data_IF_119894140302
#
_entry.id   IF_119894140302
#
_cell.length_a   1.000
_cell.length_b   1.000
_cell.length_c   1.000
_cell.angle_alpha   90.00
_cell.angle_beta   90.00
_cell.angle_gamma   90.00
#
_symmetry.space_group_name_H-M   'P 1'
#
loop_
_entity.id
_entity.type
_entity.pdbx_description
1 polymer ?
#
# COMPACT_ATOMS: atom_id res chain seq x y z
N UNK A 1 6.49 2.86 -14.71
CA UNK A 1 6.50 1.57 -15.00
C UNK A 1 7.64 1.15 -15.85
N UNK A 2 8.39 0.14 -15.84
CA UNK A 2 9.32 -0.31 -16.79
C UNK A 2 8.92 -1.24 -17.61
N UNK A 3 9.41 -1.39 -19.06
CA UNK A 3 8.93 -2.33 -20.11
C UNK A 3 10.26 -2.63 -20.84
N UNK A 4 10.29 -3.69 -21.25
CA UNK A 4 11.26 -4.29 -22.51
C UNK A 4 10.85 -5.22 -23.09
N UNK A 5 11.05 -5.12 -24.46
CA UNK A 5 10.63 -5.62 -25.50
C UNK A 5 11.54 -6.54 -26.49
N UNK A 6 10.98 -7.32 -26.57
CA UNK A 6 11.72 -8.63 -27.73
C UNK A 6 10.97 -8.48 -29.09
N UNK A 7 12.46 -8.97 -29.76
CA UNK A 7 12.24 -8.89 -31.47
C UNK A 7 10.55 -9.87 -31.44
N UNK A 8 10.00 -9.52 -32.47
CA UNK A 8 8.78 -10.08 -32.90
C UNK A 8 9.57 -12.00 -33.18
N UNK A 9 8.53 -12.64 -32.91
CA UNK A 9 8.75 -13.91 -33.38
C UNK A 9 8.46 -14.21 -34.77
N UNK A 10 7.67 -13.53 -35.43
CA UNK A 10 7.53 -13.13 -36.97
C UNK A 10 8.66 -12.27 -37.65
N UNK A 11 9.65 -12.75 -38.13
CA UNK A 11 10.99 -12.52 -39.03
C UNK A 11 10.65 -10.81 -39.60
N UNK A 12 9.26 -11.08 -40.24
CA UNK A 12 8.83 -9.49 -41.34
C UNK A 12 8.92 -8.87 -40.50
N UNK A 13 8.38 -8.74 -38.97
CA UNK A 13 8.03 -7.42 -37.99
C UNK A 13 9.63 -7.11 -37.40
N UNK A 14 9.84 -6.15 -37.62
CA UNK A 14 11.06 -5.55 -37.15
C UNK A 14 11.61 -4.43 -36.09
N UNK A 15 9.95 -4.07 -35.57
CA UNK A 15 10.01 -3.12 -34.89
C UNK A 15 9.31 -3.56 -33.53
N UNK A 16 9.16 -2.26 -32.39
CA UNK A 16 8.62 -2.93 -30.78
C UNK A 16 7.85 -1.96 -30.91
N UNK A 17 6.74 -2.51 -29.84
CA UNK A 17 5.90 -1.90 -29.98
C UNK A 17 4.94 -2.30 -28.06
N UNK A 18 5.04 -1.48 -27.59
CA UNK A 18 4.78 -1.57 -25.81
C UNK A 18 3.83 0.25 -25.28
N UNK A 19 2.51 -0.57 -24.85
CA UNK A 19 1.87 0.77 -24.67
C UNK A 19 1.27 0.38 -22.87
N UNK A 20 1.11 1.61 -21.95
CA UNK A 20 0.36 1.89 -21.25
C UNK A 20 -1.00 2.41 -21.70
N UNK A 21 -1.83 2.32 -20.97
CA UNK A 21 -3.23 2.37 -21.29
C UNK A 21 -3.02 2.87 -20.02
N UNK A 22 -4.49 4.01 -20.01
CA UNK A 22 -5.15 4.62 -18.70
C UNK A 22 -6.76 5.53 -19.02
N UNK A 23 -7.23 5.85 -17.91
CA UNK A 23 -8.78 6.15 -17.93
C UNK A 23 -9.64 5.34 -19.00
N UNK A 24 -9.25 3.82 -18.66
CA UNK A 24 -10.27 2.78 -19.06
C UNK A 24 -11.10 3.10 -18.57
N UNK A 25 -12.65 3.05 -19.47
CA UNK A 25 -14.04 3.38 -18.41
C UNK A 25 -14.02 2.30 -18.20
N UNK A 26 -15.02 2.23 -16.83
CA UNK A 26 -16.04 1.02 -16.39
C UNK A 26 -16.77 1.62 -16.71
N UNK A 27 -17.50 0.89 -17.73
CA UNK A 27 -19.11 1.11 -18.09
C UNK A 27 -19.64 -0.40 -18.48
N UNK A 28 -20.15 -0.76 -17.89
CA UNK A 28 -20.97 -2.30 -17.68
C UNK A 28 -21.81 -2.29 -18.94
N UNK A 29 -22.31 -1.39 -18.90
CA UNK A 29 -23.55 -1.21 -20.37
C UNK A 29 -23.33 -1.06 -21.42
N UNK A 30 -21.56 -1.05 -22.02
CA UNK A 30 -21.36 -1.49 -23.22
C UNK A 30 -19.99 -2.51 -23.42
N UNK A 31 -20.69 -3.55 -24.48
CA UNK A 31 -19.73 -4.75 -24.77
C UNK A 31 -18.29 -4.43 -25.39
N UNK A 32 -17.37 -3.01 -25.12
CA UNK A 32 -16.84 -2.43 -25.96
C UNK A 32 -15.74 -1.30 -24.83
N UNK A 33 -15.91 -2.15 -23.80
CA UNK A 33 -14.74 -1.20 -22.39
C UNK A 33 -13.35 -1.51 -22.82
N UNK A 34 -12.70 -2.16 -23.93
CA UNK A 34 -11.25 -2.60 -24.46
C UNK A 34 -11.21 -1.53 -25.41
N UNK A 35 -11.88 -0.60 -26.32
CA UNK A 35 -11.91 0.40 -27.92
C UNK A 35 -12.33 1.62 -26.96
N UNK A 36 -12.19 2.55 -25.65
CA UNK A 36 -12.27 3.31 -25.18
C UNK A 36 -11.19 3.80 -23.74
N UNK A 37 -10.13 4.51 -24.44
CA UNK A 37 -9.07 4.91 -23.40
C UNK A 37 -8.13 5.88 -24.22
N UNK A 38 -7.16 6.52 -23.17
CA UNK A 38 -5.64 6.83 -23.74
C UNK A 38 -5.05 5.73 -23.68
N UNK A 39 -4.01 5.65 -24.40
CA UNK A 39 -2.75 5.05 -24.79
C UNK A 39 -1.53 5.75 -25.00
N UNK A 40 -0.24 5.81 -23.71
CA UNK A 40 0.80 6.13 -24.42
C UNK A 40 2.04 4.96 -24.47
N UNK A 41 2.74 5.15 -25.18
CA UNK A 41 4.03 4.12 -25.71
C UNK A 41 4.82 4.47 -26.63
N UNK A 42 5.72 3.63 -26.58
CA UNK A 42 6.21 2.73 -27.68
C UNK A 42 6.09 2.47 -29.44
N UNK A 43 5.84 2.98 -30.49
CA UNK A 43 5.35 2.78 -32.08
C UNK A 43 6.95 2.70 -32.43
N UNK A 44 7.65 1.55 -31.95
CA UNK A 44 8.41 1.77 -33.01
C UNK A 44 8.42 1.13 -34.69
N UNK A 45 6.97 0.97 -35.29
CA UNK A 45 7.38 1.17 -36.84
C UNK A 45 6.76 2.42 -37.67
N UNK A 46 7.20 3.63 -36.05
CA UNK A 46 7.23 5.22 -36.61
C UNK A 46 8.09 5.54 -36.14
N UNK A 47 9.13 4.47 -35.09
CA UNK A 47 10.05 5.25 -34.80
C UNK A 47 9.73 6.32 -33.33
N UNK A 48 8.96 6.30 -32.73
CA UNK A 48 8.24 7.54 -32.20
C UNK A 48 7.94 6.93 -30.95
N UNK A 49 7.32 7.45 -29.64
CA UNK A 49 6.60 7.62 -28.79
C UNK A 49 5.28 8.00 -29.44
N UNK A 50 4.38 7.86 -28.53
CA UNK A 50 3.20 8.44 -29.06
C UNK A 50 1.62 7.90 -27.90
N UNK A 51 1.24 9.33 -28.13
CA UNK A 51 -0.22 9.35 -27.05
C UNK A 51 -1.55 9.67 -28.09
N UNK A 52 -2.55 8.41 -28.05
CA UNK A 52 -3.19 8.50 -28.93
C UNK A 52 -4.75 8.13 -27.74
N UNK A 53 -5.89 9.28 -28.09
CA UNK A 53 -7.08 8.45 -27.80
C UNK A 53 -7.50 7.99 -28.62
N UNK A 54 -8.44 6.62 -28.04
CA UNK A 54 -9.45 5.69 -28.76
C UNK A 54 -10.71 6.12 -28.41
N UNK A 55 -11.73 5.93 -29.51
CA UNK A 55 -13.09 6.01 -28.79
C UNK A 55 -14.28 5.59 -29.62
N UNK A 56 -13.76 4.31 -29.35
CA UNK A 56 -14.52 2.94 -30.19
C UNK A 56 -13.61 1.86 -31.21
N UNK A 57 -14.37 1.25 -32.04
CA UNK A 57 -13.19 0.39 -32.73
C UNK A 57 -12.40 0.71 -33.91
N UNK A 58 -12.85 1.68 -34.56
CA UNK A 58 -12.44 2.69 -35.47
C UNK A 58 -11.60 4.07 -35.26
N UNK A 59 -12.01 5.10 -34.31
CA UNK A 59 -11.90 6.33 -34.04
C UNK A 59 -10.56 6.23 -33.14
N UNK A 60 -9.13 6.68 -33.84
CA UNK A 60 -8.25 7.56 -33.50
C UNK A 60 -7.72 8.45 -32.94
N UNK A 61 -6.88 9.46 -32.29
CA UNK A 61 -7.07 10.79 -32.37
C UNK A 61 -5.51 10.50 -31.54
N UNK A 62 -4.48 11.25 -32.18
CA UNK A 62 -3.24 11.62 -31.94
C UNK A 62 -2.82 12.48 -30.97
N UNK A 63 -2.63 13.07 -30.16
CA UNK A 63 -2.78 14.21 -29.56
C UNK A 63 -1.44 14.79 -29.57
N UNK A 64 0.21 13.59 -29.64
CA UNK A 64 1.09 13.76 -29.42
C UNK A 64 2.23 12.90 -29.85
N UNK A 65 3.19 13.24 -29.82
CA UNK A 65 4.14 12.17 -30.27
C UNK A 65 5.90 12.94 -29.59
N UNK A 66 6.60 11.76 -29.83
CA UNK A 66 8.23 11.97 -29.42
C UNK A 66 9.05 11.40 -30.48
N UNK A 67 10.35 11.81 -30.86
CA UNK A 67 10.70 10.95 -32.01
C UNK A 67 12.00 9.97 -30.71
N UNK A 68 11.81 8.68 -30.74
CA UNK A 68 12.45 7.64 -30.48
C UNK A 68 12.59 6.08 -30.65
N UNK A 69 13.42 5.98 -31.07
CA UNK A 69 14.05 4.54 -31.22
C UNK A 69 14.37 3.67 -30.17
N UNK A 70 13.04 2.20 -29.93
CA UNK A 70 13.82 1.72 -28.82
C UNK A 70 14.64 0.23 -29.57
N UNK A 71 15.37 0.03 -28.56
CA UNK A 71 16.43 -0.99 -28.65
C UNK A 71 16.13 -2.38 -28.13
N UNK A 72 15.88 -3.59 -28.99
CA UNK A 72 15.74 -4.63 -27.73
C UNK A 72 16.26 -4.99 -26.31
N UNK A 73 15.39 -5.58 -26.09
CA UNK A 73 16.29 -6.29 -24.32
C UNK A 73 16.80 -5.18 -23.51
N UNK A 74 16.56 -3.55 -24.15
CA UNK A 74 16.69 -2.49 -23.02
C UNK A 74 15.39 -2.20 -22.17
N UNK A 75 15.27 -1.53 -20.91
CA UNK A 75 14.52 -1.31 -20.11
C UNK A 75 14.46 0.18 -20.13
N UNK A 76 13.10 0.70 -20.79
CA UNK A 76 12.66 1.85 -20.59
C UNK A 76 11.46 2.06 -19.42
N UNK A 77 11.88 3.40 -18.59
CA UNK A 77 10.64 3.60 -17.99
C UNK A 77 9.48 4.75 -18.47
N UNK A 78 8.30 4.19 -18.72
CA UNK A 78 6.92 5.12 -19.03
C UNK A 78 6.24 5.31 -17.76
N UNK A 79 6.06 6.74 -18.02
CA UNK A 79 5.15 7.52 -17.15
C UNK A 79 4.14 8.47 -17.91
N UNK A 80 3.40 8.44 -17.16
CA UNK A 80 2.41 9.38 -17.24
C UNK A 80 1.83 9.98 -16.42
N UNK A 81 1.58 11.74 -16.41
CA UNK A 81 1.15 12.01 -14.81
C UNK A 81 -0.17 12.57 -15.67
N UNK A 82 -1.41 12.85 -14.91
CA UNK A 82 -3.03 12.97 -15.25
C UNK A 82 -3.41 14.02 -13.99
N UNK A 83 -3.40 15.23 -14.27
CA UNK A 83 -3.65 16.43 -13.99
C UNK A 83 -5.22 16.79 -13.82
N UNK A 84 -6.74 16.85 -14.30
CA UNK A 84 -7.71 17.16 -14.49
C UNK A 84 -7.69 16.88 -15.97
N UNK A 85 -7.66 17.95 -17.12
CA UNK A 85 -7.54 17.48 -18.24
C UNK A 85 -5.85 17.54 -18.77
N UNK A 86 -4.85 18.08 -17.94
CA UNK A 86 -3.78 17.79 -18.39
C UNK A 86 -3.21 16.12 -18.32
N UNK A 87 -2.46 15.80 -19.46
CA UNK A 87 -2.28 14.85 -20.09
C UNK A 87 -0.92 14.71 -20.29
N UNK A 88 0.33 14.57 -19.19
CA UNK A 88 1.87 14.58 -19.26
C UNK A 88 2.66 13.22 -19.44
N UNK A 89 3.33 13.09 -20.74
CA UNK A 89 4.36 11.25 -20.69
C UNK A 89 5.43 11.72 -20.49
N UNK A 90 6.09 10.80 -20.14
CA UNK A 90 7.33 10.62 -19.74
C UNK A 90 8.48 9.13 -20.47
N UNK A 91 9.74 9.62 -20.52
CA UNK A 91 10.71 8.72 -20.95
C UNK A 91 12.00 8.96 -20.11
N UNK A 92 12.03 7.66 -18.92
CA UNK A 92 13.25 7.85 -18.20
C UNK A 92 13.30 9.51 -17.56
N UNK A 93 11.69 9.81 -17.03
CA UNK A 93 11.97 10.48 -16.06
C UNK A 93 11.51 11.62 -16.50
N UNK A 94 12.12 11.87 -18.07
CA UNK A 94 11.90 13.57 -18.97
C UNK A 94 10.16 13.27 -19.58
N UNK A 95 9.93 14.34 -19.51
CA UNK A 95 8.57 15.00 -19.83
C UNK A 95 8.98 14.87 -21.83
N UNK A 96 8.22 13.81 -22.69
CA UNK A 96 8.22 13.90 -23.48
C UNK A 96 7.03 14.38 -24.54
N UNK A 97 5.71 14.33 -23.84
CA UNK A 97 4.74 15.13 -24.37
C UNK A 97 3.94 15.88 -23.17
N UNK A 98 3.18 16.73 -23.72
CA UNK A 98 2.14 17.21 -22.70
C UNK A 98 1.04 17.68 -23.41
N UNK A 99 -0.04 17.35 -23.25
CA UNK A 99 -1.34 17.78 -23.76
C UNK A 99 -2.44 18.26 -23.20
N UNK A 100 -3.84 18.29 -23.33
CA UNK A 100 -4.74 18.44 -22.63
C UNK A 100 -6.24 17.94 -23.00
N UNK A 101 -6.71 16.92 -22.47
CA UNK A 101 -8.11 16.62 -22.99
C UNK A 101 -9.22 15.89 -22.17
N UNK A 102 -10.60 15.96 -22.33
CA UNK A 102 -11.40 16.03 -21.23
C UNK A 102 -12.52 15.09 -21.12
N UNK A 103 -12.05 14.24 -22.47
CA UNK A 103 -13.11 13.17 -23.09
C UNK A 103 -13.31 11.81 -21.56
N UNK A 104 -12.58 11.48 -21.42
CA UNK A 104 -12.43 10.43 -20.15
C UNK A 104 -11.58 11.16 -19.12
N UNK A 105 -12.35 11.00 -18.02
CA UNK A 105 -12.06 11.77 -16.75
C UNK A 105 -11.10 10.87 -15.76
N UNK A 106 -11.92 9.59 -15.48
CA UNK A 106 -11.80 8.57 -14.42
C UNK A 106 -11.69 7.64 -15.25
N UNK A 107 -10.96 6.12 -14.39
CA UNK A 107 -10.98 4.87 -15.69
C UNK A 107 -9.80 4.31 -14.90
N UNK A 108 -9.76 2.87 -15.05
CA UNK A 108 -8.82 2.22 -14.92
C UNK A 108 -7.27 2.23 -15.69
N UNK A 109 -6.34 1.82 -15.33
CA UNK A 109 -5.16 1.70 -16.35
C UNK A 109 -4.91 0.02 -16.95
N UNK A 110 -4.16 -0.06 -17.68
CA UNK A 110 -3.57 -1.41 -18.54
C UNK A 110 -2.37 -1.31 -19.10
N UNK A 111 -1.87 -2.32 -19.24
CA UNK A 111 -0.54 -2.77 -20.45
C UNK A 111 -0.60 -3.49 -21.48
N UNK A 112 0.03 -3.51 -22.55
CA UNK A 112 -0.55 -4.12 -23.40
C UNK A 112 0.43 -4.31 -24.60
N UNK A 113 0.38 -5.19 -25.62
CA UNK A 113 1.20 -4.84 -26.87
C UNK A 113 -0.43 -5.26 -27.98
N UNK A 114 -0.17 -4.86 -29.34
CA UNK A 114 -1.50 -5.39 -30.37
C UNK A 114 -0.87 -6.04 -30.88
N UNK A 115 -0.03 -7.18 -31.02
CA UNK A 115 0.79 -8.34 -32.05
C UNK A 115 0.54 -9.17 -31.46
N UNK A 116 0.15 -10.05 -32.39
CA UNK A 116 0.03 -11.85 -31.49
C UNK A 116 2.05 -11.91 -31.87
N UNK A 117 2.57 -11.49 -32.23
CA UNK A 117 3.97 -11.73 -32.89
C UNK A 117 5.24 -11.12 -31.49
N UNK A 118 4.98 -10.47 -30.62
CA UNK A 118 5.34 -9.69 -29.89
C UNK A 118 5.74 -10.01 -28.46
N UNK A 119 6.54 -10.32 -27.94
CA UNK A 119 7.04 -10.40 -26.37
C UNK A 119 7.26 -9.11 -25.63
N UNK A 120 6.41 -8.61 -24.58
CA UNK A 120 6.90 -7.50 -23.68
C UNK A 120 7.01 -7.90 -22.45
N UNK A 121 8.36 -7.38 -21.33
CA UNK A 121 8.08 -7.28 -20.38
C UNK A 121 7.38 -6.46 -19.52
N UNK A 122 6.84 -6.27 -18.33
CA UNK A 122 6.53 -5.41 -17.60
C UNK A 122 6.84 -5.19 -16.04
N UNK A 123 6.96 -4.54 -15.19
CA UNK A 123 7.62 -4.49 -13.83
C UNK A 123 7.59 -2.96 -13.48
N UNK A 124 7.50 -2.77 -12.33
CA UNK A 124 7.12 -1.34 -11.41
C UNK A 124 6.05 -0.49 -11.64
N UNK A 125 4.92 -1.61 -11.81
CA UNK A 125 3.74 -0.60 -12.06
C UNK A 125 3.10 -0.06 -11.09
N UNK A 126 3.45 1.10 -10.79
CA UNK A 126 2.87 2.09 -9.73
C UNK A 126 2.14 2.78 -10.09
N UNK A 127 0.58 2.96 -9.55
CA UNK A 127 0.14 4.01 -9.43
C UNK A 127 0.24 5.00 -8.66
N UNK A 128 -0.03 6.26 -8.52
CA UNK A 128 -0.07 6.99 -7.33
C UNK A 128 -0.86 8.22 -7.32
N UNK A 129 -1.83 8.75 -6.33
CA UNK A 129 -2.53 10.08 -6.49
C UNK A 129 -1.10 11.26 -6.59
N UNK A 130 -2.07 12.11 -7.28
CA UNK A 130 -1.04 13.43 -7.94
C UNK A 130 -1.10 14.37 -6.01
N UNK A 131 -1.72 14.26 -5.38
CA UNK A 131 -1.42 14.68 -3.33
C UNK A 131 -1.62 13.46 -2.92
N UNK A 132 -0.95 13.10 -2.14
CA UNK A 132 -1.13 11.99 -1.13
C UNK A 132 -1.97 12.21 0.13
N UNK A 133 -3.08 11.74 0.56
CA UNK A 133 -3.31 12.18 1.70
C UNK A 133 -2.87 12.41 2.56
N UNK A 134 -3.01 13.18 3.58
CA UNK A 134 -2.35 13.57 5.06
C UNK A 134 -1.75 12.56 5.83
N UNK A 135 -3.77 12.16 6.03
CA UNK A 135 -4.31 11.03 7.12
C UNK A 135 -4.46 9.46 5.84
N UNK A 136 -3.71 8.25 6.17
CA UNK A 136 -4.22 6.98 5.36
C UNK A 136 -5.36 6.54 6.30
N UNK A 137 -5.14 7.11 7.58
CA UNK A 137 -6.64 6.01 8.59
C UNK A 137 -6.33 7.08 9.94
N UNK A 138 -7.79 7.05 10.41
CA UNK A 138 -7.63 7.55 11.73
C UNK A 138 -8.54 7.14 12.60
N UNK A 139 -8.47 7.01 13.59
CA UNK A 139 -9.79 6.59 14.66
C UNK A 139 -9.69 6.66 15.98
N UNK A 140 -10.15 7.86 16.80
CA UNK A 140 -10.22 8.27 18.27
C UNK A 140 -11.37 7.57 18.82
N UNK A 141 -12.35 6.66 17.78
CA UNK A 141 -13.02 6.03 18.91
C UNK A 141 -14.38 7.21 19.45
N UNK A 142 -14.32 8.37 18.88
CA UNK A 142 -15.44 9.45 19.77
C UNK A 142 -16.51 9.22 18.88
N UNK A 143 -16.76 8.51 17.84
CA UNK A 143 -17.92 8.18 17.11
C UNK A 143 -18.77 7.20 18.25
N UNK A 144 -18.33 6.21 18.83
CA UNK A 144 -18.94 5.70 20.00
C UNK A 144 -18.80 3.57 19.38
N UNK A 145 -18.47 4.06 18.21
CA UNK A 145 -18.70 2.38 17.08
C UNK A 145 -17.39 1.92 16.53
N UNK A 146 -16.46 0.83 16.76
CA UNK A 146 -15.44 0.65 16.43
C UNK A 146 -16.26 -0.28 14.55
N UNK A 147 -17.38 -0.69 14.44
CA UNK A 147 -17.22 -1.90 13.61
C UNK A 147 -17.60 -0.98 12.04
N UNK A 148 -17.64 0.33 12.10
CA UNK A 148 -17.55 0.49 10.64
C UNK A 148 -16.00 0.78 10.34
N UNK A 149 -14.95 0.47 10.89
CA UNK A 149 -13.87 1.11 10.05
C UNK A 149 -12.90 -0.46 10.57
N UNK A 150 -13.14 -0.93 11.39
CA UNK A 150 -12.38 -2.33 11.66
C UNK A 150 -12.70 -3.79 11.63
N UNK A 151 -12.11 -5.01 10.87
CA UNK A 151 -12.36 -5.66 11.02
C UNK A 151 -12.05 -6.82 12.65
N UNK A 152 -13.24 -7.11 13.13
CA UNK A 152 -12.90 -7.83 14.16
C UNK A 152 -12.92 -9.43 14.32
N UNK A 153 -11.62 -9.68 13.91
CA UNK A 153 -10.98 -11.06 13.71
C UNK A 153 -11.03 -12.44 14.84
N UNK A 154 -10.91 -11.43 15.92
CA UNK A 154 -10.47 -12.48 17.61
C UNK A 154 -11.39 -11.10 18.21
N UNK A 155 -11.59 -12.02 19.63
CA UNK A 155 -12.02 -10.91 20.83
C UNK A 155 -13.36 -10.54 21.11
N UNK A 156 -13.26 -9.92 21.96
CA UNK A 156 -14.68 -8.96 22.10
C UNK A 156 -14.36 -7.30 21.69
N UNK A 157 -14.40 -6.69 21.00
CA UNK A 157 -14.51 -5.01 21.39
C UNK A 157 -15.71 -4.23 21.39
N UNK A 158 -15.45 -3.40 22.07
CA UNK A 158 -16.38 -2.43 22.76
C UNK A 158 -15.70 -0.90 23.21
N UNK A 159 -16.65 -0.01 22.41
CA UNK A 159 -16.18 1.19 22.92
C UNK A 159 -17.01 1.36 24.07
N UNK A 160 -16.64 1.43 25.22
CA UNK A 160 -17.11 2.08 26.73
C UNK A 160 -18.04 3.47 26.33
N UNK A 161 -19.28 3.55 27.01
CA UNK A 161 -20.24 4.79 26.57
C UNK A 161 -18.98 6.45 27.22
N UNK A 162 -18.84 7.17 26.41
CA UNK A 162 -18.85 8.53 26.37
C UNK A 162 -16.86 8.20 26.83
N UNK A 163 -16.26 7.26 26.29
CA UNK A 163 -15.02 6.50 27.01
C UNK A 163 -14.00 7.84 25.38
N UNK A 164 -14.18 7.77 24.46
CA UNK A 164 -12.87 7.99 23.46
C UNK A 164 -11.82 6.65 23.73
N UNK A 165 -12.73 5.56 23.81
CA UNK A 165 -11.34 5.01 23.57
C UNK A 165 -12.02 3.35 23.18
N UNK A 166 -11.45 2.52 22.13
CA UNK A 166 -11.80 1.39 22.35
C UNK A 166 -11.20 0.35 23.31
N UNK A 167 -12.34 -1.00 23.74
CA UNK A 167 -11.31 -1.82 24.81
C UNK A 167 -11.81 -3.16 23.99
N UNK A 168 -10.33 -3.91 24.22
CA UNK A 168 -10.32 -5.33 23.54
C UNK A 168 -10.05 -5.78 24.87
N UNK A 169 -10.62 -7.57 24.72
CA UNK A 169 -10.84 -8.47 25.91
C UNK A 169 -11.03 -9.84 25.12
N UNK A 170 -11.03 -11.05 26.04
CA UNK A 170 -10.91 -12.40 25.69
C UNK A 170 -9.89 -12.54 25.60
N UNK A 171 -9.22 -14.26 25.06
CA UNK A 171 -8.49 -15.30 25.39
C UNK A 171 -7.28 -14.96 24.06
N UNK A 172 -7.96 -14.10 23.03
CA UNK A 172 -7.10 -12.96 22.03
C UNK A 172 -7.96 -12.16 21.65
N UNK A 173 -7.57 -11.06 21.32
CA UNK A 173 -8.56 -10.01 20.72
C UNK A 173 -7.20 -9.65 19.21
N UNK A 174 -7.97 -9.41 17.71
CA UNK A 174 -7.61 -8.93 17.41
C UNK A 174 -8.07 -8.43 15.91
N UNK A 175 -7.77 -7.35 16.15
CA UNK A 175 -8.84 -5.77 14.88
C UNK A 175 -7.94 -5.45 13.86
N UNK A 176 -8.31 -5.47 12.71
CA UNK A 176 -7.83 -5.24 11.36
C UNK A 176 -8.16 -4.19 10.93
N UNK A 177 -7.25 -3.39 10.13
CA UNK A 177 -7.74 -2.55 8.67
C UNK A 177 -6.74 -2.86 7.74
N UNK A 178 -7.34 -3.90 6.59
CA UNK A 178 -6.52 -4.27 5.42
C UNK A 178 -6.94 -4.42 4.47
N UNK A 179 -8.35 -3.99 4.45
CA UNK A 179 -8.76 -4.05 3.28
C UNK A 179 -8.46 -2.27 2.57
N UNK A 180 -8.13 -3.08 1.13
CA UNK A 180 -8.09 -1.61 -0.22
C UNK A 180 -6.13 -0.89 0.81
N UNK A 181 -5.73 -1.90 1.38
CA UNK A 181 -4.60 -1.04 1.77
C UNK A 181 -3.24 -1.45 1.65
N UNK A 182 -3.29 -0.86 0.29
CA UNK A 182 -1.80 -1.02 -0.47
C UNK A 182 -0.24 -0.26 -0.02
N UNK A 183 -0.73 0.17 1.34
CA UNK A 183 0.24 1.02 2.04
C UNK A 183 2.12 0.60 2.20
N UNK A 184 2.79 0.83 1.66
CA UNK A 184 3.96 0.69 1.81
C UNK A 184 4.86 1.70 2.43
N UNK A 185 5.20 2.96 2.46
CA UNK A 185 5.99 3.37 3.43
C UNK A 185 5.00 4.66 4.32
N UNK A 186 5.04 4.42 5.44
CA UNK A 186 3.85 5.03 6.34
C UNK A 186 4.39 4.86 8.01
N UNK A 187 3.90 5.91 8.70
CA UNK A 187 3.94 5.73 10.32
C UNK A 187 2.56 5.26 10.72
N UNK A 188 2.95 4.70 11.53
CA UNK A 188 1.62 4.12 12.21
C UNK A 188 1.60 4.09 13.60
N UNK A 189 0.77 5.06 14.20
CA UNK A 189 0.75 5.39 15.80
C UNK A 189 -0.36 4.77 16.60
N UNK A 190 -0.69 4.48 17.68
CA UNK A 190 -1.87 4.08 18.96
C UNK A 190 -1.28 4.29 20.22
N UNK A 191 -2.54 5.05 20.65
CA UNK A 191 -1.85 5.07 22.27
C UNK A 191 -2.69 3.78 22.79
N UNK A 192 -2.49 2.65 23.79
CA UNK A 192 -2.76 1.74 24.72
C UNK A 192 -2.41 1.82 26.00
N UNK A 193 -3.23 1.52 26.57
CA UNK A 193 -3.44 1.22 28.43
C UNK A 193 -3.98 0.02 28.08
N UNK A 194 -2.62 -0.97 29.25
CA UNK A 194 -3.34 -2.03 29.71
C UNK A 194 -4.01 -2.29 31.23
N UNK A 195 -4.98 -2.46 31.48
CA UNK A 195 -5.72 -2.75 32.43
C UNK A 195 -5.26 -4.10 33.14
N UNK A 196 -5.20 -4.94 32.44
CA UNK A 196 -4.64 -6.33 33.09
C UNK A 196 -5.74 -7.07 33.71
N UNK A 197 -5.42 -8.26 34.46
CA UNK A 197 -6.80 -8.81 35.11
C UNK A 197 -6.41 -9.37 36.62
N UNK A 198 -7.05 -9.51 37.46
CA UNK A 198 -6.88 -9.60 38.94
C UNK A 198 -5.74 -10.79 39.04
N UNK A 199 -6.13 -11.94 37.84
CA UNK A 199 -5.47 -13.30 38.01
C UNK A 199 -4.52 -13.49 37.23
N UNK A 200 -3.92 -12.17 35.95
CA UNK A 200 -3.29 -12.35 35.18
C UNK A 200 -1.70 -11.14 35.57
N UNK A 201 -0.92 -11.87 35.87
CA UNK A 201 0.18 -10.85 35.71
C UNK A 201 1.26 -10.70 34.96
N UNK A 202 0.82 -11.00 33.35
CA UNK A 202 1.09 -10.75 32.31
C UNK A 202 0.60 -9.70 32.03
N UNK A 203 1.36 -8.57 31.49
CA UNK A 203 0.84 -7.28 30.93
C UNK A 203 1.22 -6.99 29.45
N UNK A 204 0.28 -7.06 28.59
CA UNK A 204 1.24 -7.07 27.15
C UNK A 204 -0.20 -6.07 25.81
N UNK A 205 0.30 -5.63 25.48
CA UNK A 205 -0.32 -4.76 24.44
C UNK A 205 0.62 -4.71 22.88
N UNK A 206 -0.65 -5.01 22.04
CA UNK A 206 0.39 -4.98 20.33
C UNK A 206 -0.48 -3.79 19.45
N UNK A 207 0.60 -3.28 18.59
CA UNK A 207 0.64 -2.91 17.54
C UNK A 207 0.85 -3.80 16.27
N UNK A 208 -0.08 -3.97 15.10
CA UNK A 208 0.50 -4.52 14.18
C UNK A 208 0.45 -4.09 12.86
N UNK A 209 1.58 -4.29 12.37
CA UNK A 209 1.72 -3.57 10.87
C UNK A 209 2.27 -4.54 9.48
N UNK A 210 1.89 -4.18 8.55
CA UNK A 210 1.96 -4.58 7.31
C UNK A 210 1.16 -6.17 7.24
N UNK A 211 0.27 -6.02 8.11
CA UNK A 211 -0.74 -7.02 8.16
C UNK A 211 -1.30 -7.59 6.63
N UNK A 212 -0.79 -9.16 5.86
CA UNK A 212 -1.35 -9.32 5.06
C UNK A 212 -2.47 -10.59 5.65
N UNK A 213 -2.28 -11.10 6.53
CA UNK A 213 -3.45 -11.80 7.23
C UNK A 213 -2.87 -12.52 8.26
N UNK A 214 -3.80 -13.21 9.08
CA UNK A 214 -3.75 -13.34 10.39
C UNK A 214 -2.34 -14.20 10.80
N UNK A 215 -1.90 -14.47 10.26
CA UNK A 215 -0.37 -15.64 9.89
C UNK A 215 0.88 -14.77 9.86
N UNK A 216 0.71 -13.77 8.83
CA UNK A 216 1.83 -12.83 8.24
C UNK A 216 1.62 -11.39 8.54
N UNK A 217 2.23 -10.85 9.41
CA UNK A 217 2.75 -9.32 9.69
C UNK A 217 3.95 -8.99 10.77
N UNK A 218 4.23 -7.85 10.95
CA UNK A 218 5.29 -7.37 12.06
C UNK A 218 3.77 -6.97 13.42
N UNK A 219 4.66 -7.27 14.60
CA UNK A 219 3.97 -6.38 15.48
C UNK A 219 5.02 -6.05 16.86
N UNK A 220 4.60 -5.02 16.73
CA UNK A 220 5.22 -4.00 17.74
C UNK A 220 4.54 -4.42 19.43
N UNK A 221 5.20 -4.53 20.21
CA UNK A 221 4.22 -4.62 21.82
C UNK A 221 5.16 -4.12 22.94
N UNK A 222 4.49 -4.07 23.74
CA UNK A 222 4.90 -3.30 25.62
C UNK A 222 4.59 -4.53 26.05
N UNK A 223 5.81 -5.65 26.79
CA UNK A 223 5.05 -6.37 27.17
C UNK A 223 5.98 -6.53 28.56
N UNK A 224 5.73 -6.79 29.69
CA UNK A 224 6.35 -6.88 31.16
C UNK A 224 7.45 -7.95 31.31
N UNK A 225 7.37 -9.14 30.81
CA UNK A 225 8.32 -10.04 30.89
C UNK A 225 9.19 -9.81 29.74
N UNK A 226 9.02 -9.13 28.44
CA UNK A 226 10.00 -9.07 27.49
C UNK A 226 10.61 -7.22 26.85
N UNK A 227 9.77 -6.76 27.72
CA UNK A 227 10.30 -5.24 27.12
C UNK A 227 9.28 -4.50 26.20
N UNK A 228 9.79 -3.79 25.55
CA UNK A 228 9.40 -3.47 24.11
C UNK A 228 10.09 -4.04 22.84
N UNK A 229 9.10 -5.08 22.44
CA UNK A 229 9.60 -6.20 21.56
C UNK A 229 8.83 -5.77 20.18
N UNK A 230 9.66 -5.68 19.30
CA UNK A 230 9.75 -5.75 17.75
C UNK A 230 9.53 -7.62 17.16
N UNK A 231 8.30 -8.09 16.84
CA UNK A 231 8.62 -9.03 15.85
C UNK A 231 7.92 -9.68 14.93
N UNK A 232 8.27 -10.26 14.04
CA UNK A 232 7.81 -10.80 12.64
C UNK A 232 7.24 -11.68 12.90
N UNK A 233 5.93 -12.17 12.16
CA UNK A 233 5.18 -13.63 11.87
C UNK A 233 5.15 -14.06 10.76
N UNK A 234 5.73 -15.13 9.84
CA UNK A 234 5.37 -15.78 8.85
C UNK A 234 5.10 -16.78 8.43
N UNK A 235 4.21 -17.50 8.34
CA UNK A 235 3.31 -18.71 8.19
C UNK A 235 2.67 -19.04 9.48
N UNK A 236 2.64 -18.16 10.28
CA UNK A 236 2.37 -18.65 12.17
C UNK A 236 3.63 -18.83 12.86
N UNK A 237 5.25 -18.76 12.16
CA UNK A 237 6.14 -18.66 12.51
C UNK A 237 6.55 -17.29 13.18
N UNK A 238 6.88 -17.31 14.61
CA UNK A 238 7.25 -16.54 15.55
C UNK A 238 8.98 -16.20 15.23
N UNK A 239 9.21 -14.78 14.97
CA UNK A 239 10.79 -14.17 15.07
C UNK A 239 10.69 -12.83 15.68
N UNK A 240 11.55 -13.14 16.68
CA UNK A 240 12.06 -11.57 17.18
C UNK A 240 13.16 -11.30 16.55
N UNK A 241 13.15 -9.68 16.40
CA UNK A 241 13.72 -9.08 15.67
C UNK A 241 14.64 -8.20 16.31
N UNK A 242 14.20 -7.70 17.33
CA UNK A 242 14.57 -6.50 18.21
C UNK A 242 13.95 -6.34 19.67
N UNK A 243 14.45 -5.97 20.72
CA UNK A 243 14.06 -5.56 21.83
C UNK A 243 14.57 -4.43 22.55
N UNK A 244 13.93 -3.59 23.40
CA UNK A 244 14.24 -2.84 24.57
C UNK A 244 13.49 -3.31 25.86
N UNK A 245 14.64 -3.25 26.54
CA UNK A 245 14.27 -3.32 28.20
C UNK A 245 13.16 -2.07 28.60
N UNK A 246 11.71 -2.55 29.45
CA UNK A 246 10.76 -1.81 29.66
C UNK A 246 10.52 -2.07 31.07
N UNK A 247 9.83 -1.52 31.90
CA UNK A 247 9.59 -1.59 33.07
C UNK A 247 7.46 -1.44 32.70
N UNK A 248 6.79 -1.75 32.76
CA UNK A 248 4.91 -1.04 32.51
C UNK A 248 4.47 -1.45 33.67
N UNK A 249 3.54 -0.13 33.58
CA UNK A 249 2.35 0.01 34.27
C UNK A 249 0.88 -0.41 34.42
N UNK A 250 0.26 -1.09 35.00
CA UNK A 250 -1.17 -1.40 34.89
C UNK A 250 -1.46 0.31 34.62
N UNK A 251 -3.03 0.06 34.04
CA UNK A 251 -3.67 1.71 33.98
C UNK A 251 -2.53 2.81 33.74
N UNK A 252 -1.59 2.63 32.82
CA UNK A 252 -0.73 4.01 32.55
C UNK A 252 -0.87 3.99 30.87
N UNK A 253 -1.61 5.00 30.16
CA UNK A 253 -1.46 5.31 28.90
C UNK A 253 0.51 5.39 28.02
N UNK A 254 0.58 4.35 27.31
CA UNK A 254 1.69 4.47 26.49
C UNK A 254 1.48 5.12 25.15
N UNK A 255 1.97 5.82 24.22
CA UNK A 255 1.92 6.08 22.72
C UNK A 255 3.09 4.91 22.21
N UNK A 256 2.91 4.08 21.26
CA UNK A 256 3.50 3.20 20.51
C UNK A 256 3.51 3.53 19.16
N UNK A 257 4.56 3.93 18.40
CA UNK A 257 4.74 4.31 17.25
C UNK A 257 5.48 3.46 15.94
N UNK A 258 5.82 3.15 15.17
CA UNK A 258 6.48 2.62 14.14
C UNK A 258 6.12 3.59 12.92
N UNK A 259 7.35 3.77 12.39
CA UNK A 259 7.85 4.26 10.94
C UNK A 259 8.27 3.22 9.87
N UNK A 260 7.70 2.95 8.94
CA UNK A 260 8.62 1.86 7.83
C UNK A 260 8.52 2.99 6.94
N UNK A 261 9.59 2.80 6.49
CA UNK A 261 10.62 3.75 5.79
C UNK A 261 11.48 3.07 4.08
N UNK A 262 12.12 4.23 3.62
CA UNK A 262 12.78 3.40 2.38
C UNK A 262 13.82 2.34 3.10
N UNK A 263 13.83 1.20 1.95
CA UNK A 263 14.66 -0.18 2.45
C UNK A 263 14.53 -0.55 3.48
N UNK A 264 13.23 -0.79 3.63
CA UNK A 264 12.78 -1.83 4.99
C UNK A 264 13.26 -1.74 6.26
N UNK A 265 13.60 -0.17 6.58
CA UNK A 265 13.73 0.45 7.77
C UNK A 265 12.65 0.45 8.29
N UNK A 266 12.18 -0.17 9.76
CA UNK A 266 11.63 0.03 11.27
C UNK A 266 12.04 0.62 12.22
N UNK A 267 11.15 2.30 12.79
CA UNK A 267 11.76 2.30 13.53
C UNK A 267 10.51 2.45 14.42
N UNK A 268 11.18 2.11 15.77
CA UNK A 268 9.81 1.97 16.74
C UNK A 268 9.83 3.11 17.86
N UNK A 269 8.99 3.48 18.47
CA UNK A 269 8.78 4.52 19.57
C UNK A 269 8.11 4.29 20.15
N UNK A 270 8.95 4.80 22.04
CA UNK A 270 7.78 4.80 23.09
C UNK A 270 7.91 6.17 23.52
N UNK A 271 6.92 6.11 23.79
CA UNK A 271 6.34 7.59 24.01
C UNK A 271 6.99 8.72 23.42
N UNK A 272 7.03 8.56 22.17
CA UNK A 272 7.98 9.32 21.32
C UNK A 272 8.94 9.50 21.14
N UNK A 273 9.76 8.67 21.93
CA UNK A 273 11.28 8.30 21.93
C UNK A 273 11.86 7.24 21.63
N UNK A 274 12.15 7.52 20.16
CA UNK A 274 13.14 6.19 19.80
C UNK A 274 13.72 4.94 20.43
N UNK A 275 13.28 3.90 20.24
CA UNK A 275 14.10 2.98 21.27
C UNK A 275 14.50 1.58 20.05
N UNK A 276 14.17 1.14 18.96
CA UNK A 276 14.08 0.69 18.25
C UNK A 276 14.48 1.14 16.72
N UNK A 277 15.60 0.65 16.04
CA UNK A 277 16.01 1.03 14.89
C UNK A 277 16.48 -0.51 14.05
N UNK A 278 15.32 -1.29 13.16
CA UNK A 278 15.84 -2.47 12.58
C UNK A 278 15.49 -2.05 10.98
N UNK A 279 16.62 -3.15 10.44
CA UNK A 279 16.35 -3.25 9.25
C UNK A 279 15.82 -4.92 8.28
N UNK A 280 15.24 -4.57 7.90
CA UNK A 280 14.36 -6.63 7.15
C UNK A 280 15.02 -6.35 5.95
N UNK A 281 16.30 -7.49 5.41
CA UNK A 281 17.22 -8.01 4.71
C UNK A 281 16.16 -9.24 4.09
N UNK A 282 15.29 -9.52 5.09
CA UNK A 282 14.93 -11.34 4.54
C UNK A 282 13.59 -11.14 4.44
N UNK A 283 12.85 -11.73 3.19
CA UNK A 283 11.85 -11.49 2.84
C UNK A 283 11.02 -10.75 3.44
N UNK A 284 11.10 -9.07 3.21
CA UNK A 284 9.95 -8.07 3.68
C UNK A 284 8.81 -8.13 3.35
N UNK A 285 7.48 -7.69 4.18
CA UNK A 285 6.82 -7.17 4.13
C UNK A 285 6.65 -6.14 3.31
N UNK A 286 6.48 -5.61 1.63
CA UNK A 286 6.47 -4.99 1.21
C UNK A 286 5.49 -4.07 0.97
N UNK A 287 4.24 -4.27 1.64
CA UNK A 287 2.96 -3.16 1.56
C UNK A 287 2.07 -4.39 2.80
N UNK A 288 1.10 -3.67 3.42
CA UNK A 288 -0.15 -4.47 4.00
C UNK A 288 -0.56 -3.41 5.15
N UNK A 289 -1.57 -3.62 5.81
CA UNK A 289 -2.32 -3.26 6.65
C UNK A 289 -2.26 -2.90 8.33
N UNK A 290 -2.90 -2.57 8.95
CA UNK A 290 -2.37 -2.46 10.50
C UNK A 290 -3.51 -2.98 11.24
N UNK A 291 -2.61 -2.98 12.25
CA UNK A 291 -3.99 -3.76 13.18
C UNK A 291 -3.60 -3.22 14.88
N UNK A 292 -4.28 -4.19 15.95
CA UNK A 292 -4.32 -3.94 17.33
C UNK A 292 -5.11 -5.48 17.94
N UNK A 293 -4.27 -5.01 19.33
CA UNK A 293 -4.94 -6.35 20.28
C UNK A 293 -3.75 -7.23 20.94
N UNK A 294 -3.87 -8.04 21.04
CA UNK A 294 -3.30 -9.55 21.95
C UNK A 294 -3.71 -10.75 21.05
N UNK A 295 -2.72 -11.61 20.59
CA UNK A 295 -2.73 -12.85 20.83
C UNK A 295 -2.25 -14.08 21.49
N UNK A 296 -3.25 -15.07 21.57
CA UNK A 296 -3.08 -15.97 22.10
C UNK A 296 -2.63 -15.94 23.98
N UNK A 297 -3.12 -14.96 24.20
CA UNK A 297 -2.90 -14.95 25.82
C UNK A 297 -4.22 -14.67 26.98
N UNK A 298 -4.46 -15.36 27.33
CA UNK A 298 -5.68 -15.91 28.62
C UNK A 298 -5.99 -14.33 29.42
N UNK A 299 -7.10 -13.92 29.41
CA UNK A 299 -7.50 -12.98 30.65
C UNK A 299 -7.12 -11.44 30.87
N UNK A 300 -6.68 -10.49 29.49
CA UNK A 300 -5.94 -9.69 29.37
C UNK A 300 -7.11 -8.58 28.79
N UNK A 301 -7.25 -7.16 29.12
CA UNK A 301 -8.10 -6.14 28.75
C UNK A 301 -7.03 -5.10 28.43
N UNK A 302 -7.26 -4.66 27.16
CA UNK A 302 -6.76 -3.34 26.32
C UNK A 302 -7.13 -2.75 26.45
N UNK A 303 -7.05 -0.91 26.49
CA UNK A 303 -7.57 -0.03 25.91
C UNK A 303 -6.53 0.34 24.92
N UNK A 304 -7.44 1.32 23.72
CA UNK A 304 -6.50 1.87 22.55
C UNK A 304 -7.22 2.72 22.05
N UNK A 305 -6.21 4.00 21.45
CA UNK A 305 -6.94 4.97 21.61
C UNK A 305 -6.13 5.73 20.16
N UNK A 306 -6.76 6.52 20.15
CA UNK A 306 -6.08 7.87 19.26
C UNK A 306 -4.85 6.69 17.62
N UNK A 307 -5.57 6.15 17.33
CA UNK A 307 -4.80 5.72 15.87
C UNK A 307 -4.80 6.41 15.16
N UNK A 308 -3.67 6.67 14.28
CA UNK A 308 -3.62 7.39 13.15
C UNK A 308 -2.70 6.65 12.19
N UNK A 309 -2.62 6.34 11.24
CA UNK A 309 -1.87 6.35 10.06
C UNK A 309 -1.21 7.24 8.78
N UNK A 310 -0.20 7.99 8.73
CA UNK A 310 -0.01 9.09 7.93
C UNK A 310 1.06 8.29 6.70
N UNK A 311 1.04 8.85 5.71
CA UNK A 311 2.18 8.07 4.63
C UNK A 311 3.66 8.89 5.02
N UNK A 312 4.60 7.67 4.59
CA UNK A 312 6.15 8.48 4.62
C UNK A 312 6.89 8.32 3.46
N UNK A 313 7.08 9.63 3.20
CA UNK A 313 8.05 9.57 1.54
C UNK A 313 8.59 9.09 1.58
#
# INVERSE_FOLDING_TARGET
MNTKLEKSTNPYIQYLKSYLYFRIPNDSDTMNTDTMYYRFGIKGDESRLVLYRRDGNYNWTRFGDYEFQAQENVWYNLGVKVQGNSIRCYLDGEQVIAVSDAKYQSGGIGIGTNEDYMTNYYDDIVVRPLVWPETLFADNFNTGQMDSLWNKLLGTWVVPQDSGFVRGSGSAHFATVVEDCDWTNYRYQVKTRIKGSEFVSALRSYLFFKVQDTLNFYRLGICNDSGFVLHKQVNGEWQLLANYPLEIKKNLWYNLKVEMGVNNQIKCYLNDTLRITYTDNVNPFVNGGIGIGVLEQEAIVVDYDDVLVKPLQ
#
